data_IF_553565355307
#
_entry.id   IF_553565355307
#
_cell.length_a   1.000
_cell.length_b   1.000
_cell.length_c   1.000
_cell.angle_alpha   90.00
_cell.angle_beta   90.00
_cell.angle_gamma   90.00
#
_symmetry.space_group_name_H-M   'P 1'
#
loop_
_entity.id
_entity.type
_entity.pdbx_description
1 polymer ?
#
# COMPACT_ATOMS: atom_id res chain seq x y z
N UNK A 1 17.70 7.30 -5.50
CA UNK A 1 16.21 6.33 -4.87
C UNK A 1 15.68 6.31 -4.79
N UNK A 2 14.04 5.51 -5.39
CA UNK A 2 12.96 5.99 -4.93
C UNK A 2 11.78 5.34 -4.14
N UNK A 3 11.44 6.26 -3.35
CA UNK A 3 10.99 5.67 -2.13
C UNK A 3 8.88 5.44 -2.37
N UNK A 4 8.94 5.96 -3.07
CA UNK A 4 6.90 5.85 -3.49
C UNK A 4 7.01 6.52 -5.37
N UNK A 5 6.17 5.56 -5.86
CA UNK A 5 5.54 5.96 -7.11
C UNK A 5 3.66 6.33 -7.48
N UNK A 6 3.24 7.31 -8.02
CA UNK A 6 1.71 6.89 -7.91
C UNK A 6 1.72 7.46 -9.70
N UNK A 7 0.22 6.65 -9.83
CA UNK A 7 -0.18 7.68 -11.31
C UNK A 7 -1.53 8.01 -10.53
N UNK A 8 -1.73 8.76 -11.43
CA UNK A 8 -3.09 9.58 -11.05
C UNK A 8 -3.08 11.22 -11.57
N UNK A 9 -4.33 11.07 -11.98
CA UNK A 9 -4.78 12.11 -13.06
C UNK A 9 -4.02 12.45 -14.37
N UNK A 10 -3.44 12.00 -14.90
CA UNK A 10 -2.64 11.80 -16.10
C UNK A 10 -1.12 12.45 -15.91
N UNK A 11 -0.86 12.09 -14.59
CA UNK A 11 0.66 12.39 -14.06
C UNK A 11 0.97 11.04 -13.32
N UNK A 12 2.76 10.94 -13.49
CA UNK A 12 3.37 9.96 -12.52
C UNK A 12 3.36 11.21 -11.69
N UNK A 13 3.58 10.58 -10.50
CA UNK A 13 4.53 10.94 -9.18
C UNK A 13 5.66 10.47 -8.67
N UNK A 14 6.78 10.85 -8.39
CA UNK A 14 7.67 10.04 -8.18
C UNK A 14 8.57 10.53 -6.82
N UNK A 15 8.40 9.88 -5.60
CA UNK A 15 9.55 10.36 -4.55
C UNK A 15 10.66 9.86 -3.95
N UNK A 16 11.74 11.13 -4.62
CA UNK A 16 13.04 11.02 -4.46
C UNK A 16 13.72 11.13 -2.97
N UNK A 17 13.76 10.14 -2.32
CA UNK A 17 14.91 9.99 -0.81
C UNK A 17 15.80 11.03 -0.92
N UNK A 18 16.45 10.84 -1.40
CA UNK A 18 17.74 11.81 -0.62
C UNK A 18 17.38 13.27 -0.82
N UNK A 19 16.36 13.67 -1.83
CA UNK A 19 16.02 15.28 -1.98
C UNK A 19 14.88 15.47 -1.13
N UNK A 20 14.18 14.52 -0.31
CA UNK A 20 12.92 14.70 0.32
C UNK A 20 11.55 15.34 -0.91
N UNK A 21 11.55 15.30 -2.28
CA UNK A 21 11.25 15.75 -3.41
C UNK A 21 9.79 14.58 -3.56
N UNK A 22 8.77 15.08 -4.22
CA UNK A 22 8.11 14.52 -5.25
C UNK A 22 7.87 15.48 -6.99
N UNK A 23 8.75 14.83 -7.97
CA UNK A 23 8.66 14.58 -9.02
C UNK A 23 7.70 14.40 -9.71
N UNK A 24 6.85 15.38 -10.65
CA UNK A 24 6.03 15.11 -11.06
C UNK A 24 6.15 15.12 -13.36
N UNK A 25 5.92 13.36 -13.62
CA UNK A 25 5.90 14.11 -14.96
C UNK A 25 4.48 13.75 -15.48
N UNK A 26 3.88 14.70 -16.01
CA UNK A 26 3.09 14.80 -16.89
C UNK A 26 2.51 13.46 -18.35
N UNK A 27 1.30 12.79 -18.84
CA UNK A 27 1.38 12.18 -19.78
C UNK A 27 2.04 12.73 -20.90
N UNK A 28 2.00 13.94 -21.37
CA UNK A 28 2.93 15.19 -22.41
C UNK A 28 4.62 14.70 -22.49
N UNK A 29 4.73 14.28 -20.95
CA UNK A 29 6.80 14.16 -21.13
C UNK A 29 7.21 14.76 -20.21
N UNK A 30 6.28 15.76 -20.08
CA UNK A 30 7.23 16.99 -19.70
C UNK A 30 7.11 16.76 -17.85
N UNK A 31 8.24 17.56 -17.15
CA UNK A 31 8.33 17.16 -15.94
C UNK A 31 7.88 18.51 -15.37
N UNK A 32 6.89 18.73 -14.40
CA UNK A 32 6.13 19.69 -13.66
C UNK A 32 7.03 20.26 -12.30
N UNK A 33 6.64 21.27 -12.24
CA UNK A 33 7.15 22.01 -11.21
C UNK A 33 7.13 20.64 -9.68
N UNK A 34 8.28 20.23 -8.96
CA UNK A 34 8.29 19.77 -7.93
C UNK A 34 7.85 20.49 -6.66
N UNK A 35 7.02 18.87 -6.02
CA UNK A 35 6.55 19.53 -4.13
C UNK A 35 7.70 18.73 -3.47
N UNK A 36 7.56 19.75 -2.42
CA UNK A 36 8.51 19.75 -1.28
C UNK A 36 7.80 19.47 -0.31
N UNK A 37 7.34 17.77 0.07
CA UNK A 37 6.90 17.67 1.28
C UNK A 37 7.46 17.97 2.29
N UNK A 38 8.47 18.03 2.79
CA UNK A 38 9.06 18.50 3.85
C UNK A 38 10.01 16.85 4.55
N UNK A 39 9.94 16.00 3.81
CA UNK A 39 10.52 14.92 4.20
C UNK A 39 10.12 14.30 3.71
N UNK A 40 10.96 12.79 3.42
CA UNK A 40 10.81 11.50 2.57
C UNK A 40 9.63 10.95 2.94
N UNK A 41 8.61 10.80 1.74
CA UNK A 41 7.74 10.36 1.38
C UNK A 41 7.72 8.94 1.57
N UNK A 42 6.56 8.33 2.32
CA UNK A 42 6.51 6.97 2.53
C UNK A 42 5.05 6.54 1.44
N UNK A 43 3.86 6.72 1.44
CA UNK A 43 2.62 7.43 0.65
C UNK A 43 2.12 9.25 0.46
N UNK A 44 1.46 9.10 -0.53
CA UNK A 44 1.00 10.07 -1.44
C UNK A 44 -0.56 9.86 -2.21
N UNK A 45 -1.37 10.31 -1.33
CA UNK A 45 -2.71 9.56 -1.90
C UNK A 45 -3.24 10.82 -2.70
N UNK A 46 -3.48 11.16 -3.24
CA UNK A 46 -4.47 11.75 -4.59
C UNK A 46 -5.52 12.33 -4.43
N UNK A 47 -6.22 13.41 -3.90
CA UNK A 47 -7.64 13.39 -4.57
C UNK A 47 -8.07 14.63 -4.91
N UNK A 48 -9.65 14.54 -5.03
CA UNK A 48 -9.75 16.02 -5.85
C UNK A 48 -9.16 16.95 -5.74
N UNK A 49 -8.52 17.53 -4.97
CA UNK A 49 -8.41 18.99 -4.25
C UNK A 49 -6.39 18.92 -3.81
N UNK A 50 -6.12 17.73 -3.76
CA UNK A 50 -4.38 17.83 -3.73
C UNK A 50 -4.10 16.54 -3.49
N UNK A 51 -3.67 16.28 -2.29
CA UNK A 51 -2.84 15.28 -1.73
C UNK A 51 -3.01 15.12 -0.39
N UNK A 52 -3.14 13.78 0.07
CA UNK A 52 -2.83 13.85 1.53
C UNK A 52 -1.38 13.13 1.62
N UNK A 53 -0.21 12.91 2.40
CA UNK A 53 1.31 12.53 2.49
C UNK A 53 1.68 12.17 3.62
N UNK A 54 2.06 10.57 3.63
CA UNK A 54 3.06 10.42 5.15
C UNK A 54 4.23 10.40 4.63
N UNK A 55 5.13 11.19 5.60
CA UNK A 55 6.42 11.64 5.91
C UNK A 55 6.89 10.74 6.94
N UNK A 56 7.85 9.53 6.35
CA UNK A 56 8.02 8.72 7.23
C UNK A 56 8.71 9.17 8.49
N UNK A 57 9.76 10.05 8.39
CA UNK A 57 10.99 10.72 9.28
C UNK A 57 11.97 9.99 9.27
N UNK A 58 12.26 8.61 9.80
CA UNK A 58 13.70 7.58 9.61
C UNK A 58 13.18 6.44 9.02
N UNK A 59 13.70 6.27 7.96
CA UNK A 59 13.72 4.72 7.17
C UNK A 59 13.90 4.01 8.61
N UNK A 60 14.95 4.05 9.01
CA UNK A 60 15.37 2.35 9.64
C UNK A 60 14.42 3.09 10.83
N UNK A 61 14.62 1.50 11.63
CA UNK A 61 13.77 1.93 13.28
C UNK A 61 14.39 2.57 14.10
N UNK A 62 13.30 3.16 14.76
CA UNK A 62 13.74 4.76 15.41
C UNK A 62 12.72 4.59 16.52
N UNK A 63 12.71 5.11 17.63
CA UNK A 63 11.86 5.28 18.63
C UNK A 63 11.50 6.80 18.51
N UNK A 64 12.31 8.10 18.06
CA UNK A 64 12.11 9.10 17.66
C UNK A 64 11.22 9.47 16.89
N UNK A 65 9.91 10.02 17.28
CA UNK A 65 9.30 10.84 16.28
C UNK A 65 9.30 11.76 15.55
N UNK A 66 9.76 11.42 14.31
CA UNK A 66 10.05 12.72 13.36
C UNK A 66 9.25 12.13 11.75
N UNK A 67 8.13 11.24 11.96
CA UNK A 67 7.26 11.24 10.79
C UNK A 67 5.96 12.47 10.80
N UNK A 68 5.51 13.05 10.06
CA UNK A 68 4.44 13.73 9.61
C UNK A 68 3.40 13.11 8.85
N UNK A 69 1.94 13.88 9.15
CA UNK A 69 0.67 13.44 7.99
C UNK A 69 0.47 15.12 7.24
N UNK A 70 0.37 15.17 6.44
CA UNK A 70 0.85 16.64 5.91
C UNK A 70 -0.67 16.38 4.93
N UNK A 71 -0.92 17.70 4.29
CA UNK A 71 -1.92 18.17 3.28
C UNK A 71 -1.37 18.99 2.40
N UNK A 72 -1.23 18.61 0.91
CA UNK A 72 -0.75 19.11 -0.56
C UNK A 72 -1.95 19.97 -1.40
N UNK A 73 -2.10 20.95 -1.15
CA UNK A 73 -2.93 21.81 -1.82
C UNK A 73 -2.12 23.16 -2.68
N UNK A 74 -3.33 23.54 -3.77
CA UNK A 74 -2.60 24.93 -4.08
C UNK A 74 -1.09 25.03 -4.40
N UNK A 75 -0.50 23.94 -4.38
CA UNK A 75 0.89 24.39 -4.65
C UNK A 75 1.72 24.28 -2.93
N UNK A 76 0.98 24.33 -2.08
CA UNK A 76 1.64 24.14 -0.75
C UNK A 76 1.51 23.22 0.00
N UNK A 77 2.51 22.66 0.50
CA UNK A 77 2.03 21.50 1.74
C UNK A 77 2.21 22.25 3.03
N UNK A 78 1.63 21.36 4.24
CA UNK A 78 1.15 21.88 5.37
C UNK A 78 1.47 20.93 6.06
N UNK A 79 1.72 20.84 7.70
CA UNK A 79 1.31 19.83 7.90
C UNK A 79 -0.24 19.79 8.89
N UNK A 80 -0.59 18.37 8.81
CA UNK A 80 -2.19 18.40 9.35
C UNK A 80 -1.82 17.99 10.61
N UNK A 81 -1.22 17.55 11.63
CA UNK A 81 -0.92 17.60 13.15
C UNK A 81 0.44 18.18 13.40
N UNK A 82 -0.31 19.00 14.86
CA UNK A 82 0.99 19.58 15.15
C UNK A 82 2.10 18.70 16.31
N UNK A 83 2.05 17.63 16.65
CA UNK A 83 2.47 16.65 16.85
C UNK A 83 2.93 15.14 16.04
N UNK A 84 4.58 15.42 16.02
CA UNK A 84 5.27 14.23 15.21
C UNK A 84 4.55 12.93 15.75
N UNK A 85 4.55 12.01 14.46
CA UNK A 85 4.16 10.60 14.01
C UNK A 85 5.40 9.83 14.00
N UNK A 86 5.48 8.27 14.98
CA UNK A 86 6.15 7.08 14.58
C UNK A 86 6.39 6.77 13.47
N UNK A 87 6.81 7.06 12.37
CA UNK A 87 7.38 5.88 11.02
C UNK A 87 5.83 5.86 10.72
N UNK A 88 5.15 6.89 10.47
CA UNK A 88 3.87 6.77 9.47
C UNK A 88 4.08 5.91 8.19
N UNK A 89 3.30 4.79 7.61
CA UNK A 89 3.68 4.54 6.36
C UNK A 89 2.52 4.47 5.30
N UNK A 90 1.03 4.82 5.60
CA UNK A 90 0.27 4.79 4.57
C UNK A 90 -1.18 5.62 5.26
N UNK A 91 -1.56 6.03 4.76
CA UNK A 91 -2.78 6.85 4.52
C UNK A 91 -4.07 6.65 3.45
N UNK A 92 -5.20 6.39 3.96
CA UNK A 92 -6.39 6.20 3.33
C UNK A 92 -7.00 7.46 3.67
N UNK A 93 -8.21 8.17 2.96
CA UNK A 93 -8.87 9.07 2.73
C UNK A 93 -9.86 9.01 2.15
N UNK A 94 -11.27 8.33 3.09
CA UNK A 94 -12.31 7.98 3.07
C UNK A 94 -13.78 8.57 3.96
N UNK A 95 -14.91 8.75 3.52
CA UNK A 95 -15.84 9.14 4.15
C UNK A 95 -16.68 8.06 5.22
N UNK A 96 -15.95 7.32 6.48
CA UNK A 96 -16.27 6.56 7.62
C UNK A 96 -17.20 7.26 8.32
N UNK A 97 -18.05 8.34 8.63
CA UNK A 97 -19.27 8.80 9.28
C UNK A 97 -20.23 8.62 8.21
N UNK A 98 -20.35 9.13 7.00
CA UNK A 98 -21.13 9.26 6.07
C UNK A 98 -21.76 10.50 6.23
N UNK A 99 -20.67 11.81 6.43
CA UNK A 99 -21.22 12.67 6.66
C UNK A 99 -20.75 13.85 5.13
N UNK A 100 -20.06 13.44 3.95
CA UNK A 100 -20.03 13.71 3.30
C UNK A 100 -18.66 14.72 3.37
N UNK A 101 -17.45 14.48 4.24
CA UNK A 101 -16.05 14.96 4.36
C UNK A 101 -15.19 13.48 4.70
N UNK A 102 -14.49 13.79 3.78
CA UNK A 102 -13.38 12.59 3.84
C UNK A 102 -12.60 12.68 5.27
N UNK A 103 -12.54 11.40 5.83
CA UNK A 103 -11.80 11.16 7.00
C UNK A 103 -10.69 10.57 6.71
N UNK A 104 -9.54 10.52 7.94
CA UNK A 104 -8.30 9.82 7.66
C UNK A 104 -8.16 8.66 8.42
N UNK A 105 -7.94 7.42 7.80
CA UNK A 105 -7.34 6.55 8.53
C UNK A 105 -5.91 6.16 8.39
N UNK A 106 -4.98 6.39 9.46
CA UNK A 106 -3.48 6.49 9.44
C UNK A 106 -2.74 5.20 9.86
N UNK A 107 -1.68 4.67 9.11
CA UNK A 107 -1.20 3.52 9.88
C UNK A 107 0.24 4.22 10.25
N UNK A 108 0.26 3.80 11.88
CA UNK A 108 2.09 4.50 12.54
C UNK A 108 2.95 3.26 12.34
N UNK A 109 3.67 2.97 11.89
CA UNK A 109 4.16 1.26 11.77
C UNK A 109 5.21 1.78 13.03
N UNK A 110 5.91 2.76 13.08
CA UNK A 110 6.86 2.79 14.21
C UNK A 110 7.74 1.65 15.14
N UNK A 111 8.28 1.21 16.07
CA UNK A 111 9.50 0.75 16.25
C UNK A 111 8.76 -0.56 17.48
N UNK A 112 8.93 0.48 18.41
CA UNK A 112 8.44 -0.49 19.50
C UNK A 112 7.14 0.57 20.36
N UNK A 113 6.68 1.56 19.66
CA UNK A 113 5.65 2.92 19.59
C UNK A 113 5.17 2.96 18.73
N UNK A 114 3.60 2.33 18.26
CA UNK A 114 3.14 2.57 16.70
C UNK A 114 1.95 2.54 17.04
N UNK A 115 0.77 2.61 16.07
CA UNK A 115 -0.24 2.44 16.34
C UNK A 115 -1.31 3.04 14.74
N UNK A 116 -2.19 2.28 14.74
CA UNK A 116 -3.34 2.90 13.73
C UNK A 116 -4.67 3.54 14.46
N UNK A 117 -4.95 4.92 13.80
CA UNK A 117 -5.60 5.72 13.79
C UNK A 117 -6.87 6.31 13.11
N UNK A 118 -7.82 6.56 13.59
CA UNK A 118 -9.22 7.38 12.56
C UNK A 118 -8.88 8.75 13.17
N UNK A 119 -8.78 9.55 11.80
CA UNK A 119 -8.71 11.28 11.88
C UNK A 119 -10.35 11.46 11.36
N UNK A 120 -11.39 12.14 12.54
CA UNK A 120 -12.81 12.37 12.22
C UNK A 120 -12.11 13.64 11.98
N UNK A 121 -13.00 13.81 10.23
CA UNK A 121 -12.89 15.30 9.81
C UNK A 121 -14.46 16.22 10.53
N UNK A 122 -14.59 17.01 11.26
CA UNK A 122 -15.73 17.34 12.01
C UNK A 122 -15.94 18.94 11.47
N UNK A 123 -15.45 19.44 10.33
CA UNK A 123 -15.57 20.60 9.24
C UNK A 123 -14.65 21.81 9.77
N UNK A 124 -13.20 21.48 9.66
CA UNK A 124 -12.22 22.26 9.74
C UNK A 124 -11.19 22.19 11.24
N UNK A 125 -11.47 21.19 11.24
CA UNK A 125 -10.60 20.34 12.87
C UNK A 125 -10.64 18.86 12.30
N UNK A 126 -9.77 18.24 13.05
CA UNK A 126 -9.48 16.41 12.76
C UNK A 126 -9.56 16.00 14.38
N UNK A 127 -10.21 14.94 14.72
CA UNK A 127 -10.23 14.07 16.12
C UNK A 127 -9.90 13.01 15.88
N UNK A 128 -8.89 12.82 17.02
CA UNK A 128 -8.63 11.10 16.48
C UNK A 128 -8.84 10.43 17.42
N UNK A 129 -9.00 8.96 16.69
CA UNK A 129 -10.11 8.46 17.34
C UNK A 129 -9.02 6.91 17.10
N UNK A 130 -8.45 6.12 18.69
CA UNK A 130 -7.53 5.28 18.37
C UNK A 130 -8.30 3.62 17.65
N UNK A 131 -7.22 2.80 16.44
CA UNK A 131 -8.17 1.63 16.18
C UNK A 131 -7.15 0.81 16.67
N UNK A 132 -5.78 0.92 16.78
CA UNK A 132 -4.96 -0.03 16.76
C UNK A 132 -3.84 0.60 17.85
N UNK A 133 -3.78 -0.21 18.73
CA UNK A 133 -2.89 0.38 19.97
C UNK A 133 -1.41 -0.36 19.86
N UNK A 134 -0.90 -0.76 18.86
CA UNK A 134 0.47 -1.48 18.37
C UNK A 134 1.14 -0.97 17.43
N UNK A 135 2.42 -1.52 17.10
CA UNK A 135 3.73 -1.15 16.47
C UNK A 135 3.08 -1.60 15.07
N UNK A 136 3.23 -1.66 14.21
CA UNK A 136 3.64 -2.49 13.01
C UNK A 136 2.15 -2.14 11.79
N UNK A 137 1.55 -1.12 11.91
CA UNK A 137 0.35 -1.03 11.12
C UNK A 137 1.36 -0.28 9.55
N UNK A 138 1.39 -1.12 8.90
CA UNK A 138 2.08 -0.99 7.08
C UNK A 138 1.21 -0.12 6.31
N UNK A 139 -0.31 -1.13 5.93
CA UNK A 139 -0.88 -0.51 5.13
C UNK A 139 -2.15 -0.52 5.54
N UNK A 140 -3.32 0.60 4.34
CA UNK A 140 -4.53 0.24 4.97
C UNK A 140 -4.99 0.21 3.60
N UNK A 141 -5.95 -0.87 3.73
CA UNK A 141 -7.17 -0.25 2.07
C UNK A 141 -8.31 -0.34 2.58
N UNK A 142 -9.66 0.00 1.72
CA UNK A 142 -10.72 0.26 1.73
C UNK A 142 -11.38 -0.89 1.08
N UNK A 143 -12.84 -0.90 1.38
CA UNK A 143 -13.88 -1.76 0.71
C UNK A 143 -15.24 -1.94 1.15
N UNK A 144 -16.09 -2.63 0.57
CA UNK A 144 -17.41 -2.92 1.30
C UNK A 144 -17.61 -3.96 1.61
N UNK A 145 -17.12 -4.70 3.16
CA UNK A 145 -17.62 -5.78 3.54
C UNK A 145 -18.86 -5.98 4.05
N UNK A 146 -19.89 -5.17 3.66
CA UNK A 146 -21.31 -5.44 4.44
C UNK A 146 -22.12 -4.17 3.41
N UNK A 147 -23.27 -4.99 3.24
CA UNK A 147 -23.89 -3.71 2.77
C UNK A 147 -25.30 -2.24 3.37
N UNK A 148 -23.85 -1.91 4.25
CA UNK A 148 -24.89 -0.56 5.00
C UNK A 148 -24.41 0.73 3.65
N UNK A 149 -24.05 0.61 3.03
CA UNK A 149 -23.15 1.64 2.16
C UNK A 149 -22.19 2.31 3.06
N UNK A 150 -21.74 1.86 4.16
CA UNK A 150 -20.51 2.98 4.74
C UNK A 150 -19.14 2.01 4.04
N UNK A 151 -17.80 2.95 4.23
CA UNK A 151 -16.71 2.02 3.43
C UNK A 151 -16.17 1.68 5.02
N UNK A 152 -16.05 0.32 4.45
CA UNK A 152 -15.02 -0.49 5.72
C UNK A 152 -13.68 -0.85 4.89
N UNK A 153 -12.63 -1.25 6.28
CA UNK A 153 -11.63 -0.66 5.37
C UNK A 153 -10.15 -2.09 6.27
N UNK A 154 -9.63 -2.80 5.81
CA UNK A 154 -8.41 -3.38 6.41
C UNK A 154 -7.26 -2.95 6.91
N UNK A 155 -6.50 -3.28 8.09
CA UNK A 155 -5.40 -2.55 8.43
C UNK A 155 -4.26 -3.75 8.34
N UNK A 156 -3.37 -3.96 7.53
CA UNK A 156 -1.90 -5.02 7.48
C UNK A 156 -1.38 -4.69 8.72
N UNK A 157 -0.86 -5.41 9.18
CA UNK A 157 0.59 -5.39 10.54
C UNK A 157 1.41 -6.19 10.07
N UNK A 158 2.29 -5.86 10.18
CA UNK A 158 3.71 -6.48 10.49
C UNK A 158 4.22 -6.33 12.17
N UNK A 159 6.00 -6.30 11.71
CA UNK A 159 6.53 -5.83 13.19
C UNK A 159 6.23 -6.97 14.20
N UNK A 160 6.36 -8.65 14.11
CA UNK A 160 6.24 -9.46 15.48
C UNK A 160 4.67 -9.57 15.26
N UNK A 161 3.50 -9.05 14.80
CA UNK A 161 2.43 -8.93 14.92
C UNK A 161 1.90 -9.12 13.36
N UNK A 162 2.69 -10.06 12.50
CA UNK A 162 1.80 -10.34 11.00
C UNK A 162 -0.12 -10.46 11.22
N UNK A 163 -0.59 -9.68 10.78
CA UNK A 163 -2.10 -9.71 10.84
C UNK A 163 -2.65 -9.09 9.88
N UNK A 164 -3.63 -9.34 9.61
CA UNK A 164 -5.42 -9.23 9.11
C UNK A 164 -5.89 -8.21 10.01
N UNK A 165 -6.25 -6.88 9.99
CA UNK A 165 -7.13 -6.27 11.05
C UNK A 165 -8.33 -5.66 10.24
N UNK A 166 -9.98 -6.06 10.35
CA UNK A 166 -10.89 -6.15 9.46
C UNK A 166 -11.95 -5.11 10.21
N UNK A 167 -11.91 -3.84 9.82
CA UNK A 167 -12.96 -3.20 10.62
C UNK A 167 -14.43 -2.83 9.73
N UNK A 168 -15.30 -3.30 10.46
CA UNK A 168 -16.90 -3.49 9.49
C UNK A 168 -17.69 -2.24 10.38
N UNK A 169 -18.01 -1.40 9.41
CA UNK A 169 -19.08 -0.37 9.77
C UNK A 169 -20.23 -1.34 10.15
N UNK A 170 -20.45 -0.65 11.56
CA UNK A 170 -21.82 -0.86 12.24
C UNK A 170 -22.85 0.63 12.28
N UNK A 171 -22.11 1.18 11.51
CA UNK A 171 -22.92 2.68 11.49
C UNK A 171 -22.01 3.83 11.59
N UNK A 172 -22.25 5.16 11.22
CA UNK A 172 -21.88 6.37 11.11
C UNK A 172 -20.66 6.52 12.15
N UNK A 173 -19.23 5.92 12.06
CA UNK A 173 -17.96 6.39 12.88
C UNK A 173 -17.96 4.90 13.92
N UNK A 174 -18.67 4.27 13.52
CA UNK A 174 -18.84 2.52 14.62
C UNK A 174 -17.93 1.55 13.96
N UNK A 175 -17.07 0.80 14.34
CA UNK A 175 -16.69 -0.14 13.68
C UNK A 175 -16.74 -1.55 14.53
N UNK A 176 -17.25 -2.71 14.11
CA UNK A 176 -16.83 -3.95 14.80
C UNK A 176 -15.33 -4.54 14.06
N UNK A 177 -14.52 -4.15 14.94
CA UNK A 177 -12.67 -5.20 14.22
C UNK A 177 -13.09 -6.86 14.96
N UNK A 178 -12.41 -6.97 14.10
CA UNK A 178 -11.69 -8.80 14.27
C UNK A 178 -10.40 -8.76 13.04
N UNK A 179 -9.68 -9.34 13.87
CA UNK A 179 -8.39 -10.22 13.07
C UNK A 179 -8.74 -11.26 12.52
N UNK A 180 -8.72 -11.29 10.66
CA UNK A 180 -9.32 -12.11 10.55
C UNK A 180 -7.96 -13.29 9.79
N UNK A 181 -7.12 -12.65 9.96
CA UNK A 181 -5.73 -13.57 9.60
C UNK A 181 -4.49 -13.32 10.84
N UNK A 182 -3.82 -14.14 10.69
CA UNK A 182 -2.87 -13.99 11.43
C UNK A 182 -1.47 -15.33 11.27
N UNK A 183 0.08 -14.36 11.19
CA UNK A 183 0.76 -15.18 10.74
C UNK A 183 2.01 -15.20 11.64
N UNK A 184 2.82 -16.11 11.75
CA UNK A 184 3.95 -16.00 12.23
C UNK A 184 4.92 -14.81 11.81
N UNK A 185 5.74 -14.16 12.91
CA UNK A 185 6.52 -13.01 12.56
C UNK A 185 7.29 -13.15 11.56
N UNK A 186 7.86 -14.09 10.85
CA UNK A 186 8.91 -14.29 10.13
C UNK A 186 8.33 -14.51 8.95
N UNK A 187 7.12 -14.02 8.57
CA UNK A 187 6.06 -13.95 7.51
C UNK A 187 6.68 -12.56 6.72
N UNK A 188 6.31 -11.64 7.77
CA UNK A 188 7.16 -10.30 6.57
C UNK A 188 5.93 -9.36 5.66
N UNK A 189 4.96 -9.61 6.13
CA UNK A 189 3.74 -8.59 5.61
C UNK A 189 4.32 -6.88 5.17
N UNK A 190 3.87 -6.64 3.84
CA UNK A 190 4.38 -5.61 3.22
C UNK A 190 3.45 -5.02 2.62
N UNK A 191 2.44 -5.40 1.96
CA UNK A 191 1.29 -4.87 0.76
C UNK A 191 0.04 -5.32 1.44
N UNK A 192 -1.01 -4.84 1.35
CA UNK A 192 -2.65 -5.38 1.09
C UNK A 192 -3.08 -4.37 0.23
N UNK A 193 -4.09 -5.31 -0.76
CA UNK A 193 -5.17 -4.37 -1.38
C UNK A 193 -6.07 -5.39 -1.59
N UNK A 194 -7.30 -4.48 -1.32
CA UNK A 194 -9.35 -5.09 -1.38
C UNK A 194 -8.92 -4.92 -2.88
N UNK A 195 -9.84 -6.18 -3.25
CA UNK A 195 -10.57 -6.09 -4.67
C UNK A 195 -11.65 -7.39 -4.91
N UNK A 196 -12.17 -7.24 -5.53
CA UNK A 196 -13.35 -8.38 -6.08
C UNK A 196 -12.76 -8.85 -6.80
N UNK A 197 -11.87 -10.06 -6.66
CA UNK A 197 -10.59 -10.38 -7.79
C UNK A 197 -11.77 -12.04 -8.62
N UNK A 198 -12.92 -12.14 -8.19
CA UNK A 198 -13.30 -13.29 -8.71
C UNK A 198 -15.07 -12.55 -9.18
N UNK A 199 -14.87 -11.83 -9.11
CA UNK A 199 -15.86 -10.90 -9.72
C UNK A 199 -16.96 -11.59 -8.79
N UNK A 200 -17.28 -12.17 -8.11
CA UNK A 200 -18.52 -12.77 -7.24
C UNK A 200 -19.20 -11.69 -6.48
N UNK A 201 -19.20 -10.09 -6.19
CA UNK A 201 -19.32 -9.11 -5.29
C UNK A 201 -19.12 -9.41 -4.28
N UNK A 202 -18.03 -10.06 -3.69
CA UNK A 202 -17.56 -10.18 -2.48
C UNK A 202 -16.12 -9.42 -2.54
N UNK A 203 -15.60 -8.06 -1.50
CA UNK A 203 -13.96 -7.72 -1.21
C UNK A 203 -13.04 -8.83 -0.92
N UNK A 204 -12.39 -9.23 -1.85
CA UNK A 204 -11.30 -10.39 -1.74
C UNK A 204 -9.51 -9.59 -1.49
N UNK A 205 -8.73 -10.49 -0.46
CA UNK A 205 -7.88 -9.71 -0.29
C UNK A 205 -6.42 -10.45 -0.98
N UNK A 206 -5.42 -9.27 -1.73
CA UNK A 206 -4.22 -9.30 -2.17
C UNK A 206 -3.09 -8.91 -1.76
N UNK A 207 -2.78 -10.02 -0.69
CA UNK A 207 -1.29 -9.86 0.16
C UNK A 207 -0.11 -10.12 -0.51
N UNK A 208 1.00 -9.69 -0.39
CA UNK A 208 2.69 -9.53 -0.27
C UNK A 208 3.01 -9.96 1.59
N UNK A 209 4.10 -10.65 0.89
CA UNK A 209 5.13 -10.99 1.98
C UNK A 209 5.91 -11.20 1.65
N UNK A 210 7.52 -10.97 2.29
CA UNK A 210 8.49 -10.88 1.70
C UNK A 210 9.48 -10.10 2.74
N UNK A 211 9.44 -9.60 3.54
CA UNK A 211 10.00 -8.55 4.33
C UNK A 211 11.55 -9.63 5.15
N UNK A 212 12.63 -9.12 4.50
CA UNK A 212 13.66 -9.45 4.81
C UNK A 212 14.71 -8.19 6.13
N UNK A 213 14.21 -7.29 6.03
CA UNK A 213 15.17 -6.19 6.33
C UNK A 213 15.57 -6.12 8.01
N UNK A 214 15.53 -7.39 8.69
CA UNK A 214 16.01 -7.43 9.57
C UNK A 214 17.06 -8.47 9.52
N UNK A 215 17.37 -9.01 8.27
CA UNK A 215 18.78 -9.96 8.15
C UNK A 215 20.16 -9.20 7.13
N UNK A 216 20.87 -9.62 7.72
CA UNK A 216 22.20 -8.98 7.06
C UNK A 216 22.45 -9.70 5.40
N UNK A 217 21.95 -10.95 5.18
CA UNK A 217 21.77 -11.51 3.68
C UNK A 217 19.96 -11.63 3.55
N UNK A 218 20.10 -11.79 2.36
CA UNK A 218 18.56 -12.25 1.62
C UNK A 218 18.65 -13.63 2.34
N UNK A 219 17.75 -13.92 3.21
CA UNK A 219 16.74 -15.26 3.48
C UNK A 219 16.09 -15.99 2.48
N UNK A 220 16.27 -17.25 2.63
CA UNK A 220 15.20 -17.90 1.53
C UNK A 220 14.23 -18.44 2.58
N UNK A 221 12.78 -17.80 2.61
CA UNK A 221 11.66 -18.42 3.23
C UNK A 221 11.02 -18.87 2.06
N UNK A 222 10.12 -19.75 2.08
CA UNK A 222 9.58 -20.66 1.18
C UNK A 222 8.22 -20.53 1.16
N UNK A 223 7.62 -19.63 2.26
CA UNK A 223 5.74 -19.06 2.57
C UNK A 223 6.35 -17.47 2.15
N UNK A 224 7.50 -16.59 1.54
CA UNK A 224 7.65 -15.56 0.95
C UNK A 224 6.65 -15.83 -0.30
N UNK A 225 5.89 -14.38 -0.66
CA UNK A 225 5.14 -14.17 -2.35
C UNK A 225 3.94 -13.61 -2.29
N UNK A 226 3.44 -13.58 -3.28
CA UNK A 226 2.11 -13.19 -3.01
C UNK A 226 0.96 -13.92 -3.37
N UNK A 227 -0.34 -13.34 -2.66
CA UNK A 227 -1.42 -14.23 -2.12
C UNK A 227 -3.05 -13.92 -2.22
N UNK A 228 -3.42 -14.59 -2.82
CA UNK A 228 -4.89 -14.74 -2.83
C UNK A 228 -5.85 -14.98 -2.08
N UNK A 229 -6.65 -14.55 -1.24
CA UNK A 229 -7.41 -14.65 -0.12
C UNK A 229 -9.13 -14.42 -0.64
N UNK A 230 -9.95 -15.65 -0.89
CA UNK A 230 -11.13 -14.98 -1.37
C UNK A 230 -12.27 -15.23 -0.17
N UNK A 231 -12.96 -14.11 -0.22
CA UNK A 231 -13.77 -13.68 0.90
C UNK A 231 -15.16 -14.68 0.53
N UNK A 232 -16.11 -15.30 1.48
CA UNK A 232 -17.09 -16.40 1.33
C UNK A 232 -18.10 -15.84 1.09
N UNK A 233 -18.22 -14.59 1.13
CA UNK A 233 -19.45 -13.14 1.06
C UNK A 233 -20.13 -13.48 2.65
N UNK A 234 -19.52 -13.93 3.58
CA UNK A 234 -19.38 -13.77 5.24
C UNK A 234 -18.73 -13.21 5.88
N UNK A 235 -17.25 -12.49 5.18
CA UNK A 235 -15.83 -11.68 5.79
C UNK A 235 -15.33 -13.10 6.28
N UNK A 236 -15.41 -14.30 5.78
CA UNK A 236 -14.23 -15.58 6.05
C UNK A 236 -13.29 -15.71 5.06
N UNK A 237 -12.21 -15.65 4.80
CA UNK A 237 -10.98 -15.69 4.31
C UNK A 237 -10.52 -17.04 4.04
N UNK A 238 -10.06 -17.58 2.54
CA UNK A 238 -9.66 -18.74 2.44
C UNK A 238 -8.49 -18.48 2.01
N UNK A 239 -7.09 -18.73 1.78
CA UNK A 239 -6.13 -18.85 0.80
C UNK A 239 -6.75 -19.29 -0.04
N UNK A 240 -6.82 -19.11 -1.54
CA UNK A 240 -7.21 -19.50 -2.96
C UNK A 240 -6.03 -19.74 -3.97
N UNK A 241 -4.71 -18.89 -3.50
CA UNK A 241 -3.74 -18.46 -4.80
C UNK A 241 -2.25 -18.23 -4.20
N UNK A 242 -1.13 -18.99 -4.25
CA UNK A 242 -0.10 -18.54 -4.06
C UNK A 242 0.92 -18.79 -5.32
N UNK A 243 1.61 -17.47 -5.09
CA UNK A 243 2.69 -17.32 -5.72
C UNK A 243 4.40 -17.27 -5.32
N UNK A 244 4.96 -17.86 -4.77
CA UNK A 244 6.25 -18.04 -4.10
C UNK A 244 6.89 -16.67 -4.78
N UNK A 245 7.44 -15.61 -4.08
CA UNK A 245 8.58 -14.73 -4.95
C UNK A 245 9.25 -14.19 -3.77
N UNK A 246 10.91 -14.87 -3.64
CA UNK A 246 11.56 -14.39 -2.34
C UNK A 246 11.10 -13.10 -2.22
N UNK A 247 11.16 -12.06 -1.31
CA UNK A 247 11.44 -10.79 -1.14
C UNK A 247 10.05 -10.04 -1.66
N UNK A 248 8.67 -10.99 -2.27
CA UNK A 248 7.88 -9.77 -2.73
C UNK A 248 7.67 -8.81 -1.91
N UNK A 249 7.47 -7.44 -2.09
CA UNK A 249 6.98 -6.13 -1.28
C UNK A 249 5.91 -5.49 -2.16
N UNK A 250 4.81 -5.23 -3.23
CA UNK A 250 3.64 -4.98 -3.74
C UNK A 250 3.28 -6.19 -4.89
N UNK A 251 1.97 -5.79 -4.53
CA UNK A 251 1.22 -6.49 -5.65
C UNK A 251 0.07 -5.63 -5.81
N UNK A 252 -0.36 -5.12 -7.31
CA UNK A 252 -1.91 -4.53 -7.23
C UNK A 252 -2.25 -5.71 -8.90
N UNK A 253 -3.36 -5.55 -8.44
CA UNK A 253 -4.38 -6.74 -9.83
C UNK A 253 -5.11 -5.60 -10.64
N UNK A 254 -4.94 -5.92 -11.78
CA UNK A 254 -5.65 -4.98 -12.91
C UNK A 254 -5.69 -6.18 -14.14
N UNK A 255 -6.70 -5.66 -14.83
CA UNK A 255 -6.87 -6.54 -16.51
C UNK A 255 -5.72 -6.12 -17.17
N UNK A 256 -4.55 -6.20 -17.31
CA UNK A 256 -3.10 -5.93 -18.02
C UNK A 256 -2.92 -6.61 -19.25
N UNK A 257 -4.06 -7.32 -19.66
CA UNK A 257 -3.79 -7.79 -21.14
C UNK A 257 -5.18 -7.59 -22.14
N UNK A 258 -6.55 -7.14 -21.32
CA UNK A 258 -7.74 -6.72 -21.86
C UNK A 258 -8.70 -7.70 -22.13
N UNK A 259 -8.64 -9.00 -21.78
CA UNK A 259 -9.36 -10.48 -21.66
C UNK A 259 -10.67 -9.79 -21.25
N UNK A 260 -10.44 -8.80 -20.18
CA UNK A 260 -11.44 -8.97 -19.02
C UNK A 260 -11.36 -9.81 -17.44
N UNK A 261 -10.63 -10.82 -17.06
CA UNK A 261 -9.80 -10.81 -15.91
C UNK A 261 -9.00 -10.16 -15.73
N UNK A 262 -9.30 -10.68 -13.62
CA UNK A 262 -7.81 -9.93 -12.97
C UNK A 262 -6.57 -10.60 -13.18
N UNK A 263 -5.03 -9.72 -13.65
CA UNK A 263 -3.97 -10.05 -13.60
C UNK A 263 -3.33 -10.00 -12.52
N UNK A 264 -2.15 -10.11 -11.95
CA UNK A 264 -1.25 -9.46 -10.73
C UNK A 264 -0.08 -9.41 -11.53
N UNK A 265 0.20 -7.70 -11.07
CA UNK A 265 1.86 -7.33 -11.21
C UNK A 265 2.36 -7.35 -9.46
N UNK A 266 3.72 -7.73 -9.48
CA UNK A 266 4.43 -8.16 -8.37
C UNK A 266 5.49 -7.67 -8.54
N UNK A 267 6.16 -6.84 -7.47
CA UNK A 267 7.47 -6.57 -7.11
C UNK A 267 8.16 -7.13 -6.03
N UNK A 268 9.78 -7.20 -6.21
CA UNK A 268 10.44 -7.70 -4.99
C UNK A 268 11.34 -6.70 -4.60
N UNK A 269 11.41 -6.51 -3.25
CA UNK A 269 12.62 -5.25 -2.60
C UNK A 269 13.57 -6.28 -2.39
N UNK A 270 13.52 -7.25 -1.84
CA UNK A 270 14.57 -8.35 -1.31
C UNK A 270 14.66 -9.43 -2.03
N UNK A 271 14.77 -9.78 -3.13
CA UNK A 271 14.57 -10.76 -4.40
C UNK A 271 16.31 -10.94 -4.37
N UNK A 272 15.93 -12.54 -4.28
CA UNK A 272 16.90 -13.70 -4.40
C UNK A 272 17.72 -14.21 -5.81
N UNK A 273 17.94 -13.01 -6.85
CA UNK A 273 18.54 -13.01 -7.52
C UNK A 273 19.84 -13.96 -8.04
N UNK A 274 20.53 -14.52 -6.98
CA UNK A 274 21.09 -15.92 -7.30
C UNK A 274 20.28 -17.04 -7.92
N UNK A 275 19.28 -17.05 -7.27
CA UNK A 275 18.59 -18.26 -7.54
C UNK A 275 17.63 -17.90 -8.42
N UNK A 276 17.20 -16.69 -8.47
CA UNK A 276 16.19 -16.79 -10.06
C UNK A 276 16.66 -14.63 -10.28
N UNK A 277 17.00 -14.80 -11.27
CA UNK A 277 17.68 -13.49 -11.82
C UNK A 277 16.35 -12.53 -12.33
N UNK A 278 15.68 -13.11 -12.45
CA UNK A 278 14.09 -12.41 -13.36
C UNK A 278 12.97 -12.08 -11.87
N UNK A 279 13.46 -12.82 -10.26
CA UNK A 279 12.65 -12.80 -9.54
C UNK A 279 12.31 -11.05 -8.93
N UNK A 280 12.74 -10.21 -9.36
CA UNK A 280 12.24 -8.79 -8.78
C UNK A 280 11.15 -8.32 -9.11
N UNK A 281 10.76 -8.92 -10.62
CA UNK A 281 9.22 -8.35 -10.67
C UNK A 281 8.42 -9.85 -11.56
N UNK A 282 7.36 -9.43 -11.79
CA UNK A 282 6.53 -10.68 -12.54
C UNK A 282 5.00 -10.08 -12.69
N UNK A 283 4.67 -10.36 -13.77
CA UNK A 283 3.29 -10.27 -14.42
C UNK A 283 2.72 -11.88 -13.94
N UNK A 284 1.89 -12.13 -13.62
CA UNK A 284 0.74 -13.43 -13.31
C UNK A 284 -0.64 -13.12 -14.36
N UNK A 285 -0.21 -13.53 -15.57
CA UNK A 285 -1.27 -13.17 -16.36
C UNK A 285 -2.23 -14.59 -16.35
N UNK A 286 -3.70 -14.08 -15.54
CA UNK A 286 -4.74 -15.31 -15.47
C UNK A 286 -5.06 -15.66 -16.68
N UNK A 287 -4.64 -17.12 -17.32
CA UNK A 287 -5.63 -17.64 -18.49
C UNK A 287 -6.78 -18.63 -18.12
N UNK A 288 -7.08 -18.54 -17.03
CA UNK A 288 -8.54 -18.72 -16.93
C UNK A 288 -8.83 -19.09 -15.37
N UNK A 289 -9.87 -18.68 -14.34
CA UNK A 289 -10.07 -18.76 -12.89
C UNK A 289 -9.11 -18.87 -12.06
N UNK A 290 -8.04 -18.30 -11.59
CA UNK A 290 -7.05 -18.86 -10.71
C UNK A 290 -5.88 -19.24 -11.59
N UNK A 291 -5.36 -19.45 -12.36
CA UNK A 291 -4.38 -20.07 -12.87
C UNK A 291 -3.73 -19.56 -14.01
N UNK A 292 -2.62 -18.85 -13.45
CA UNK A 292 -1.97 -17.68 -14.12
C UNK A 292 -0.54 -18.11 -14.72
N UNK A 293 -0.41 -17.48 -15.81
CA UNK A 293 1.53 -17.47 -16.06
C UNK A 293 1.84 -16.47 -16.08
N UNK A 294 3.13 -17.11 -15.37
CA UNK A 294 3.82 -15.77 -15.04
C UNK A 294 5.10 -15.51 -16.33
N UNK A 295 4.84 -14.14 -16.48
CA UNK A 295 5.80 -13.37 -17.52
C UNK A 295 6.86 -12.68 -16.83
N UNK A 296 8.15 -12.77 -16.66
CA UNK A 296 9.02 -12.14 -15.93
C UNK A 296 9.51 -11.12 -16.74
N UNK A 297 10.14 -9.76 -16.45
CA UNK A 297 10.87 -8.84 -17.35
C UNK A 297 12.78 -9.44 -16.95
N UNK A 298 13.19 -9.51 -18.14
CA UNK A 298 14.86 -9.53 -18.28
C UNK A 298 14.64 -8.40 -17.51
N UNK A 299 16.02 -9.43 -16.23
CA UNK A 299 16.38 -8.74 -15.16
C UNK A 299 16.97 -7.15 -15.13
N UNK A 300 16.48 -6.24 -14.54
CA UNK A 300 17.37 -5.30 -13.73
C UNK A 300 17.69 -5.30 -12.90
N UNK A 301 19.15 -5.68 -11.96
CA UNK A 301 19.12 -6.33 -10.89
C UNK A 301 19.22 -5.05 -9.89
N UNK A 302 18.04 -5.14 -9.18
CA UNK A 302 17.30 -3.49 -8.82
C UNK A 302 16.07 -3.97 -7.53
N UNK A 303 16.16 -3.45 -6.41
CA UNK A 303 15.50 -3.77 -5.20
C UNK A 303 14.37 -2.61 -5.85
N UNK A 304 13.10 -3.48 -6.14
CA UNK A 304 11.89 -3.02 -6.13
C UNK A 304 10.92 -2.35 -5.46
N UNK A 305 11.33 -0.81 -4.69
CA UNK A 305 10.10 -1.10 -3.25
C UNK A 305 9.24 -0.06 -3.49
N UNK A 306 9.02 0.67 -5.31
CA UNK A 306 7.74 1.39 -5.27
C UNK A 306 6.95 0.90 -6.31
N UNK A 307 5.61 0.35 -6.58
CA UNK A 307 5.10 0.41 -7.94
C UNK A 307 3.82 0.84 -7.65
N UNK A 308 3.31 1.20 -8.84
CA UNK A 308 1.80 1.38 -9.33
C UNK A 308 1.73 0.88 -10.39
N UNK A 309 0.05 1.02 -11.18
CA UNK A 309 -0.62 0.68 -11.92
C UNK A 309 -1.93 1.78 -12.34
N UNK A 310 -2.06 2.02 -13.73
CA UNK A 310 -2.90 2.90 -14.40
C UNK A 310 -2.70 3.02 -15.64
N UNK A 311 -3.47 3.70 -16.20
CA UNK A 311 -3.30 4.52 -17.64
C UNK A 311 -2.58 5.67 -17.57
N UNK A 312 -1.48 6.09 -18.07
CA UNK A 312 -0.76 7.14 -17.48
C UNK A 312 -0.08 8.09 -18.82
N UNK A 313 -0.31 7.17 -19.95
CA UNK A 313 -0.64 7.94 -21.43
C UNK A 313 -1.83 8.01 -22.28
N UNK A 314 -2.89 7.80 -21.19
CA UNK A 314 -4.12 8.10 -22.03
C UNK A 314 -4.44 7.01 -22.93
N UNK A 315 -3.95 6.00 -23.20
CA UNK A 315 -4.37 5.34 -24.15
C UNK A 315 -5.64 3.78 -24.03
N UNK A 316 -5.85 4.08 -22.77
CA UNK A 316 -6.77 2.73 -21.98
C UNK A 316 -6.47 1.69 -21.94
N UNK A 317 -5.03 1.06 -21.66
CA UNK A 317 -4.21 0.48 -21.45
C UNK A 317 -3.52 0.92 -19.92
N UNK A 318 -3.66 -0.58 -19.33
CA UNK A 318 -3.34 -0.52 -17.75
C UNK A 318 -1.41 -0.36 -17.85
N UNK A 319 -0.76 0.56 -17.58
CA UNK A 319 0.87 0.97 -17.25
C UNK A 319 1.34 0.62 -16.03
N UNK A 320 2.62 -0.21 -15.91
CA UNK A 320 3.46 -0.52 -14.61
C UNK A 320 4.01 0.30 -14.79
N UNK A 321 4.57 1.15 -13.68
CA UNK A 321 5.84 1.68 -13.46
C UNK A 321 6.02 1.31 -11.94
N UNK A 322 7.55 1.24 -12.18
CA UNK A 322 8.56 0.60 -11.05
C UNK A 322 9.86 1.38 -10.76
N UNK A 323 10.06 1.73 -9.19
CA UNK A 323 10.52 2.64 -8.79
C UNK A 323 11.51 1.95 -7.80
N UNK A 324 13.26 1.79 -7.93
CA UNK A 324 14.19 1.26 -7.64
C UNK A 324 14.34 2.34 -6.31
N UNK A 325 14.77 1.15 -5.33
CA UNK A 325 15.84 1.39 -4.13
C UNK A 325 17.24 1.01 -4.17
N UNK A 326 18.40 1.58 -5.06
CA UNK A 326 19.59 1.01 -4.78
C UNK A 326 20.21 1.81 -3.80
N UNK A 327 20.89 1.01 -2.91
CA UNK A 327 21.86 2.24 -2.01
C UNK A 327 22.89 1.63 -3.14
N UNK A 328 23.62 2.68 -3.59
CA UNK A 328 24.67 3.50 -4.43
C UNK A 328 26.08 2.83 -3.66
#
# INVERSE_FOLDING_TARGET
>A
QCMYVKIGGNELWVAHEPTSTLHRLGADGQWREPVKPGGAVSRWHLDKTGAWGTLIGSFYPSMDPRGALVRWEQGKTTSLLPQPLHRPTDVLSVDLNNDGREDLVVCEYGHFLGSAFWLENTGGKYERHPLLKQPGSISVASGHFNDDGIPDFVILTGQAREAVHLFISTGPGKFDHRQILERHPAWGHTHIEVIDFNKDGHPDLLITNGDNGDLDAVAFKPYHGVRLHLNDGKNKFHEAFLYQQPGAYRAVAHDFDGDGDLDIASSAFFADYQRDPTGGFVLLRQDQPLQFTPLALPAADSRWLAMDAGDLDGDGDVDIVLGAYNNG
#
